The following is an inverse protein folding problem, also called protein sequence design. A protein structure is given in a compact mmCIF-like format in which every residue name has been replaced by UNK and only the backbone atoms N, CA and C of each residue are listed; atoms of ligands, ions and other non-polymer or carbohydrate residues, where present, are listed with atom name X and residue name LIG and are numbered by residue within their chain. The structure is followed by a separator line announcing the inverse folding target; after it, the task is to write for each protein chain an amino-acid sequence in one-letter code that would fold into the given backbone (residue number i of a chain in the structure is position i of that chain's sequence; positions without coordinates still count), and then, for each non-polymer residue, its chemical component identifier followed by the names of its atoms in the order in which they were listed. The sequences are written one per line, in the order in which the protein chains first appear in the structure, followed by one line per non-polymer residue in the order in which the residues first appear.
data_IF_092754044575
#
_entry.id   IF_092754044575
#
_cell.length_a   1.000
_cell.length_b   1.000
_cell.length_c   1.000
_cell.angle_alpha   90.00
_cell.angle_beta   90.00
_cell.angle_gamma   90.00
#
_symmetry.space_group_name_H-M   'P 1'
#
loop_
_entity.id
_entity.type
_entity.pdbx_description
1 polymer ?
2 water ?
#
# COMPACT_ATOMS: atom_id res chain seq x y z
N UNK A 1 1.56 -33.70 -25.01
CA UNK A 1 2.05 -33.64 -23.60
C UNK A 1 0.89 -33.15 -22.76
N UNK A 2 0.81 -33.53 -21.49
CA UNK A 2 -0.35 -33.11 -20.70
C UNK A 2 -0.04 -31.92 -19.82
N UNK A 3 -1.01 -31.03 -19.71
CA UNK A 3 -0.82 -29.82 -18.90
C UNK A 3 -1.99 -29.78 -17.96
N UNK A 4 -1.81 -29.04 -16.85
CA UNK A 4 -2.80 -28.84 -15.82
C UNK A 4 -3.47 -27.53 -16.21
N UNK A 5 -4.64 -27.62 -16.84
CA UNK A 5 -5.27 -26.44 -17.42
C UNK A 5 -5.95 -25.63 -16.33
N UNK A 6 -6.18 -26.24 -15.18
CA UNK A 6 -6.74 -25.55 -14.04
C UNK A 6 -5.62 -24.82 -13.29
N UNK A 7 -4.39 -24.91 -13.82
CA UNK A 7 -3.21 -24.28 -13.23
C UNK A 7 -2.51 -23.32 -14.18
N UNK A 8 -3.28 -22.51 -14.89
CA UNK A 8 -2.74 -21.38 -15.62
C UNK A 8 -2.11 -21.64 -16.96
N UNK A 9 -2.23 -22.88 -17.47
CA UNK A 9 -1.70 -23.22 -18.80
C UNK A 9 -2.85 -23.66 -19.70
N UNK A 10 -2.71 -23.38 -20.99
CA UNK A 10 -3.67 -23.86 -22.00
C UNK A 10 -2.94 -24.20 -23.31
N UNK A 11 -3.67 -24.82 -24.25
CA UNK A 11 -3.15 -25.01 -25.61
C UNK A 11 -3.59 -23.88 -26.54
N UNK A 12 -2.64 -23.42 -27.35
CA UNK A 12 -2.90 -22.53 -28.45
C UNK A 12 -2.40 -23.30 -29.70
N UNK A 13 -3.35 -23.81 -30.48
CA UNK A 13 -3.04 -24.60 -31.66
C UNK A 13 -2.00 -25.69 -31.44
N UNK A 14 -2.14 -26.41 -30.33
CA UNK A 14 -1.18 -27.45 -29.97
C UNK A 14 -0.05 -27.00 -29.07
N UNK A 15 0.25 -25.70 -29.09
CA UNK A 15 1.38 -25.15 -28.32
C UNK A 15 0.95 -24.75 -26.94
N UNK A 16 1.81 -25.02 -25.98
CA UNK A 16 1.51 -24.74 -24.56
C UNK A 16 1.76 -23.25 -24.38
N UNK A 17 0.78 -22.57 -23.79
CA UNK A 17 0.82 -21.12 -23.54
C UNK A 17 0.43 -20.86 -22.11
N UNK A 18 0.94 -19.77 -21.51
CA UNK A 18 0.36 -19.30 -20.27
C UNK A 18 -0.98 -18.62 -20.62
N UNK A 19 -2.00 -18.96 -19.87
CA UNK A 19 -3.29 -18.35 -19.95
C UNK A 19 -3.29 -17.26 -18.86
N UNK A 20 -2.94 -16.03 -19.28
CA UNK A 20 -2.81 -14.86 -18.41
C UNK A 20 -4.12 -14.14 -18.17
N UNK A 21 -4.52 -14.01 -16.92
CA UNK A 21 -5.71 -13.26 -16.56
C UNK A 21 -5.35 -11.93 -15.88
N UNK A 22 -6.19 -11.52 -14.95
CA UNK A 22 -6.19 -10.20 -14.33
C UNK A 22 -4.87 -9.94 -13.60
N UNK A 23 -4.28 -8.79 -13.89
CA UNK A 23 -3.04 -8.30 -13.30
C UNK A 23 -1.76 -8.81 -13.93
N UNK A 24 -1.89 -9.57 -15.01
CA UNK A 24 -0.76 -10.07 -15.81
C UNK A 24 -0.97 -9.75 -17.30
N UNK A 25 0.15 -9.67 -18.04
CA UNK A 25 0.16 -9.47 -19.50
C UNK A 25 1.48 -9.94 -20.06
N UNK A 26 1.61 -10.04 -21.39
CA UNK A 26 2.87 -10.35 -21.97
C UNK A 26 3.48 -9.02 -22.40
N UNK A 27 4.80 -8.93 -22.27
CA UNK A 27 5.52 -7.71 -22.60
C UNK A 27 5.91 -7.73 -24.06
N UNK A 28 5.21 -6.95 -24.89
CA UNK A 28 5.59 -6.88 -26.31
C UNK A 28 6.68 -5.85 -26.67
N UNK A 29 7.36 -5.34 -25.66
CA UNK A 29 8.34 -4.27 -25.88
C UNK A 29 9.80 -4.71 -25.63
N UNK A 30 10.09 -6.00 -25.75
CA UNK A 30 11.45 -6.47 -25.50
C UNK A 30 12.32 -6.47 -26.76
N UNK A 31 13.56 -6.94 -26.62
CA UNK A 31 14.51 -7.03 -27.73
C UNK A 31 14.32 -8.32 -28.55
N UNK A 32 13.55 -9.28 -28.00
CA UNK A 32 13.05 -10.44 -28.77
C UNK A 32 11.55 -10.48 -29.15
N UNK A 33 10.82 -9.38 -28.93
CA UNK A 33 9.37 -9.32 -29.13
C UNK A 33 9.07 -8.94 -30.56
N UNK A 34 7.87 -9.25 -31.11
CA UNK A 34 6.75 -9.93 -30.44
C UNK A 34 6.65 -11.48 -30.53
N UNK A 35 7.59 -12.14 -31.18
CA UNK A 35 7.66 -13.60 -31.25
C UNK A 35 8.10 -14.21 -29.93
N UNK A 36 8.93 -13.51 -29.15
CA UNK A 36 9.26 -13.93 -27.77
C UNK A 36 8.92 -12.79 -26.76
N UNK A 37 7.82 -12.95 -26.00
CA UNK A 37 7.39 -12.03 -24.93
C UNK A 37 7.40 -12.63 -23.51
N UNK A 38 8.06 -11.96 -22.56
CA UNK A 38 8.00 -12.43 -21.19
C UNK A 38 6.65 -12.14 -20.61
N UNK A 39 6.33 -12.83 -19.52
CA UNK A 39 5.16 -12.48 -18.78
C UNK A 39 5.54 -11.44 -17.73
N UNK A 40 4.68 -10.43 -17.56
CA UNK A 40 4.93 -9.34 -16.62
C UNK A 40 3.59 -9.06 -15.89
N UNK A 41 3.63 -8.27 -14.80
CA UNK A 41 2.40 -7.88 -14.17
C UNK A 41 1.84 -6.75 -15.04
N UNK A 42 0.55 -6.48 -14.92
CA UNK A 42 -0.09 -5.38 -15.69
C UNK A 42 -0.53 -4.37 -14.66
N UNK A 43 0.01 -3.16 -14.77
CA UNK A 43 -0.13 -2.16 -13.70
C UNK A 43 -0.71 -0.84 -14.21
N UNK A 44 -1.45 -0.11 -13.39
CA UNK A 44 -1.92 1.19 -13.83
C UNK A 44 -1.69 2.20 -12.74
N UNK A 45 -2.61 3.18 -12.64
CA UNK A 45 -2.60 4.21 -11.57
C UNK A 45 -2.16 3.75 -10.16
N UNK A 46 -1.12 4.41 -9.62
CA UNK A 46 -0.76 4.18 -8.23
C UNK A 46 0.38 3.18 -8.10
N UNK A 47 0.75 2.55 -9.22
CA UNK A 47 1.82 1.53 -9.21
C UNK A 47 2.85 1.80 -10.25
N UNK A 48 4.10 1.48 -9.92
CA UNK A 48 5.18 1.54 -10.87
C UNK A 48 6.16 0.41 -10.61
N UNK A 49 7.16 0.28 -11.47
CA UNK A 49 8.31 -0.59 -11.21
C UNK A 49 9.49 0.24 -10.72
N UNK A 50 10.27 -0.31 -9.76
CA UNK A 50 11.56 0.29 -9.43
C UNK A 50 12.66 -0.15 -10.46
N UNK A 51 13.92 0.22 -10.24
CA UNK A 51 14.96 -0.14 -11.20
C UNK A 51 15.15 -1.63 -11.45
N UNK A 52 14.96 -2.43 -10.41
CA UNK A 52 15.11 -3.88 -10.50
C UNK A 52 13.80 -4.61 -10.84
N UNK A 53 12.77 -3.88 -11.28
CA UNK A 53 11.53 -4.49 -11.77
C UNK A 53 10.51 -4.82 -10.70
N UNK A 54 10.72 -4.33 -9.45
CA UNK A 54 9.80 -4.66 -8.39
C UNK A 54 8.68 -3.65 -8.44
N UNK A 55 7.45 -4.07 -8.12
CA UNK A 55 6.33 -3.13 -8.00
C UNK A 55 6.40 -2.35 -6.68
N UNK A 56 6.21 -1.05 -6.82
CA UNK A 56 6.15 -0.11 -5.72
C UNK A 56 4.86 0.72 -5.84
N UNK A 57 4.42 1.34 -4.73
CA UNK A 57 3.36 2.36 -4.82
C UNK A 57 3.92 3.70 -5.31
N UNK A 58 3.20 4.35 -6.23
CA UNK A 58 3.59 5.65 -6.72
C UNK A 58 2.96 6.70 -5.79
N UNK A 59 3.82 7.50 -5.14
CA UNK A 59 3.35 8.48 -4.19
C UNK A 59 3.51 9.89 -4.75
N UNK A 60 2.49 10.73 -4.52
CA UNK A 60 2.52 12.11 -4.97
C UNK A 60 2.60 13.07 -3.79
N UNK A 61 2.01 14.25 -3.96
CA UNK A 61 2.04 15.31 -2.95
C UNK A 61 1.49 14.89 -1.60
N UNK A 62 2.32 15.05 -0.57
CA UNK A 62 1.85 14.93 0.80
C UNK A 62 1.99 13.53 1.37
N UNK A 63 2.44 12.61 0.53
CA UNK A 63 2.69 11.22 0.98
C UNK A 63 4.15 10.82 0.74
N UNK A 64 4.70 10.05 1.67
CA UNK A 64 6.11 9.66 1.63
C UNK A 64 6.30 8.25 2.19
N UNK A 65 7.33 7.53 1.74
CA UNK A 65 7.71 6.28 2.45
C UNK A 65 8.47 6.61 3.73
N UNK A 66 8.16 5.88 4.79
CA UNK A 66 8.95 5.97 6.03
C UNK A 66 10.09 4.96 5.85
N UNK A 67 10.97 4.84 6.84
CA UNK A 67 12.17 4.01 6.67
C UNK A 67 11.91 2.50 6.73
N UNK A 68 10.65 2.11 6.86
CA UNK A 68 10.26 0.69 6.83
C UNK A 68 9.37 0.33 5.60
N UNK A 69 9.38 1.19 4.61
CA UNK A 69 8.71 0.91 3.35
C UNK A 69 7.21 1.08 3.38
N UNK A 70 6.70 1.80 4.37
CA UNK A 70 5.27 1.99 4.53
C UNK A 70 4.84 3.36 4.02
N UNK A 71 3.61 3.45 3.54
CA UNK A 71 3.12 4.74 3.08
C UNK A 71 2.67 5.58 4.28
N UNK A 72 3.11 6.81 4.31
CA UNK A 72 2.78 7.67 5.43
C UNK A 72 2.52 9.11 5.01
N UNK A 73 1.90 9.85 5.90
CA UNK A 73 1.65 11.26 5.70
C UNK A 73 2.90 12.12 5.90
N UNK A 74 3.29 12.83 4.84
CA UNK A 74 4.47 13.68 4.80
C UNK A 74 4.35 14.97 5.59
N UNK A 75 5.49 15.62 5.86
CA UNK A 75 5.53 16.80 6.75
C UNK A 75 6.81 17.63 6.65
N UNK A 83 2.46 28.38 14.98
CA UNK A 83 2.10 27.15 15.66
C UNK A 83 0.85 27.30 16.49
N UNK A 84 0.19 26.17 16.76
CA UNK A 84 -1.05 26.10 17.52
C UNK A 84 -0.82 25.29 18.79
N UNK A 85 -1.58 25.58 19.86
CA UNK A 85 -1.33 24.93 21.15
C UNK A 85 -1.84 23.48 21.21
N UNK A 86 -1.16 22.65 22.01
CA UNK A 86 -1.65 21.32 22.36
C UNK A 86 -2.47 21.31 23.64
N UNK A 87 -2.95 20.13 24.01
CA UNK A 87 -3.62 19.90 25.29
C UNK A 87 -2.65 20.14 26.45
N UNK A 88 -3.18 20.69 27.53
CA UNK A 88 -2.46 20.81 28.79
C UNK A 88 -2.44 19.43 29.40
N UNK A 89 -1.77 19.24 30.55
CA UNK A 89 -1.91 17.98 31.30
C UNK A 89 -3.33 17.69 31.79
N UNK A 90 -3.71 16.43 31.63
CA UNK A 90 -4.92 15.88 32.22
C UNK A 90 -4.58 15.25 33.56
N UNK A 91 -4.53 16.10 34.59
CA UNK A 91 -4.18 15.74 35.96
C UNK A 91 -5.05 16.47 37.01
N UNK A 92 -6.22 16.97 36.59
CA UNK A 92 -7.12 17.66 37.50
C UNK A 92 -6.69 19.08 37.89
N UNK A 93 -5.59 19.57 37.33
CA UNK A 93 -5.06 20.89 37.71
C UNK A 93 -5.31 21.91 36.59
N UNK A 94 -5.27 23.19 36.96
CA UNK A 94 -5.44 24.25 35.97
C UNK A 94 -4.11 24.78 35.48
N UNK A 95 -4.15 25.24 34.24
CA UNK A 95 -2.98 25.62 33.48
C UNK A 95 -3.19 26.89 32.68
N UNK A 96 -2.10 27.60 32.55
CA UNK A 96 -2.05 28.80 31.78
C UNK A 96 -0.80 28.63 30.91
N UNK A 97 -0.79 29.34 29.80
CA UNK A 97 0.24 29.26 28.81
C UNK A 97 1.35 30.31 29.09
N UNK A 98 2.59 29.85 29.24
CA UNK A 98 3.75 30.72 29.41
C UNK A 98 4.87 30.17 28.57
N UNK A 99 5.40 31.00 27.65
CA UNK A 99 6.57 30.64 26.81
C UNK A 99 6.38 29.24 26.19
N UNK A 100 5.25 29.04 25.51
CA UNK A 100 4.95 27.76 24.84
C UNK A 100 4.88 26.52 25.70
N UNK A 101 4.64 26.70 26.99
CA UNK A 101 4.48 25.62 27.93
C UNK A 101 3.22 25.83 28.75
N UNK A 102 2.54 24.75 29.10
CA UNK A 102 1.46 24.78 30.09
C UNK A 102 2.16 24.82 31.44
N UNK A 103 1.99 25.91 32.18
CA UNK A 103 2.50 26.01 33.55
C UNK A 103 1.28 26.13 34.48
N UNK A 104 1.40 25.54 35.66
CA UNK A 104 0.32 25.52 36.64
C UNK A 104 -0.09 26.93 37.04
N UNK A 105 -1.35 27.29 36.80
CA UNK A 105 -1.96 28.53 37.36
C UNK A 105 -1.52 28.79 38.80
N UNK A 106 -1.26 27.72 39.54
CA UNK A 106 -0.79 27.75 40.93
C UNK A 106 0.33 28.73 41.17
N UNK A 107 1.28 28.72 40.27
CA UNK A 107 2.55 29.46 40.36
C UNK A 107 2.32 30.95 40.58
N UNK A 108 1.21 31.41 40.01
CA UNK A 108 0.97 32.83 39.71
C UNK A 108 0.03 33.50 40.71
N UNK A 109 -0.52 32.68 41.60
CA UNK A 109 -1.40 33.12 42.68
C UNK A 109 -0.62 32.99 43.98
N UNK B 1 8.11 -30.84 -28.04
CA UNK B 1 6.93 -30.03 -27.56
C UNK B 1 6.94 -28.64 -28.18
N UNK B 2 5.77 -28.17 -28.63
CA UNK B 2 5.61 -26.78 -29.03
C UNK B 2 5.10 -25.87 -27.90
N UNK B 3 5.80 -24.74 -27.72
CA UNK B 3 5.40 -23.70 -26.78
C UNK B 3 5.13 -22.35 -27.50
N UNK B 4 4.27 -21.55 -26.91
CA UNK B 4 3.96 -20.24 -27.47
C UNK B 4 4.83 -19.21 -26.73
N UNK B 5 5.93 -18.87 -27.37
CA UNK B 5 6.95 -18.05 -26.75
C UNK B 5 6.49 -16.62 -26.60
N UNK B 6 5.41 -16.25 -27.31
CA UNK B 6 4.83 -14.92 -27.22
C UNK B 6 3.88 -14.83 -26.00
N UNK B 7 3.67 -15.98 -25.36
CA UNK B 7 2.88 -16.06 -24.16
C UNK B 7 3.74 -16.50 -22.96
N UNK B 8 4.93 -15.91 -22.80
CA UNK B 8 5.65 -16.00 -21.53
C UNK B 8 6.45 -17.24 -21.23
N UNK B 9 6.58 -18.10 -22.25
CA UNK B 9 7.35 -19.34 -22.09
C UNK B 9 8.55 -19.32 -23.03
N UNK B 10 9.63 -20.00 -22.65
CA UNK B 10 10.86 -20.05 -23.45
C UNK B 10 11.61 -21.33 -23.10
N UNK B 11 12.68 -21.64 -23.85
CA UNK B 11 13.53 -22.76 -23.51
C UNK B 11 14.74 -22.27 -22.78
N UNK B 12 15.15 -23.06 -21.80
CA UNK B 12 16.40 -22.89 -21.06
C UNK B 12 17.05 -24.28 -21.05
N UNK B 13 17.99 -24.49 -21.98
CA UNK B 13 18.58 -25.81 -22.30
C UNK B 13 17.60 -26.93 -22.58
N UNK B 14 16.68 -26.69 -23.51
CA UNK B 14 15.62 -27.63 -23.93
C UNK B 14 14.44 -27.85 -22.93
N UNK B 15 14.62 -27.34 -21.70
CA UNK B 15 13.56 -27.38 -20.71
C UNK B 15 12.62 -26.15 -20.87
N UNK B 16 11.31 -26.38 -20.88
CA UNK B 16 10.37 -25.23 -20.82
C UNK B 16 10.52 -24.49 -19.48
N UNK B 17 10.68 -23.16 -19.56
CA UNK B 17 10.78 -22.27 -18.41
C UNK B 17 9.74 -21.15 -18.55
N UNK B 18 9.27 -20.59 -17.42
CA UNK B 18 8.55 -19.31 -17.50
C UNK B 18 9.65 -18.24 -17.72
N UNK B 19 9.41 -17.37 -18.71
CA UNK B 19 10.23 -16.19 -19.04
C UNK B 19 9.59 -15.03 -18.28
N UNK B 20 10.11 -14.76 -17.06
CA UNK B 20 9.46 -13.86 -16.13
C UNK B 20 10.02 -12.49 -16.34
N UNK B 21 9.14 -11.51 -16.52
CA UNK B 21 9.53 -10.15 -16.77
C UNK B 21 9.30 -9.23 -15.58
N UNK B 22 9.00 -7.97 -15.88
CA UNK B 22 8.76 -6.98 -14.81
C UNK B 22 7.62 -7.33 -13.83
N UNK B 23 7.90 -7.15 -12.52
CA UNK B 23 6.94 -7.43 -11.48
C UNK B 23 6.86 -8.88 -11.05
N UNK B 24 7.70 -9.75 -11.63
CA UNK B 24 7.68 -11.18 -11.28
C UNK B 24 9.08 -11.69 -11.02
N UNK B 25 9.15 -12.77 -10.26
CA UNK B 25 10.41 -13.41 -9.96
C UNK B 25 10.15 -14.88 -9.57
N UNK B 26 11.23 -15.62 -9.40
CA UNK B 26 11.14 -16.98 -8.86
C UNK B 26 11.57 -16.97 -7.40
N UNK B 27 10.80 -17.62 -6.54
CA UNK B 27 11.01 -17.57 -5.11
C UNK B 27 12.11 -18.59 -4.77
N UNK B 28 13.31 -18.09 -4.47
CA UNK B 28 14.42 -18.98 -4.13
C UNK B 28 14.54 -19.26 -2.63
N UNK B 29 13.52 -18.89 -1.87
CA UNK B 29 13.50 -19.12 -0.42
C UNK B 29 12.47 -20.09 0.13
N UNK B 30 11.99 -21.00 -0.70
CA UNK B 30 11.04 -21.99 -0.23
C UNK B 30 11.82 -23.21 0.28
N UNK B 31 11.14 -24.13 0.96
CA UNK B 31 11.75 -25.38 1.44
C UNK B 31 12.33 -26.21 0.30
N UNK B 32 11.74 -26.06 -0.90
CA UNK B 32 12.13 -26.89 -2.04
C UNK B 32 13.14 -26.20 -2.99
N UNK B 33 13.57 -24.97 -2.66
CA UNK B 33 14.54 -24.21 -3.47
C UNK B 33 15.99 -24.70 -3.23
N UNK B 34 16.90 -24.52 -4.17
CA UNK B 34 16.70 -23.80 -5.44
C UNK B 34 16.29 -24.68 -6.61
N UNK B 35 16.04 -25.95 -6.35
CA UNK B 35 15.58 -26.90 -7.38
C UNK B 35 14.13 -26.66 -7.88
N UNK B 36 13.23 -26.37 -6.94
CA UNK B 36 11.84 -26.03 -7.25
C UNK B 36 11.59 -24.67 -6.62
N UNK B 37 11.43 -23.67 -7.49
CA UNK B 37 11.05 -22.33 -7.14
C UNK B 37 9.74 -21.94 -7.86
N UNK B 38 8.75 -21.60 -7.08
CA UNK B 38 7.46 -21.15 -7.61
C UNK B 38 7.67 -19.77 -8.20
N UNK B 39 6.78 -19.37 -9.09
CA UNK B 39 6.84 -17.99 -9.53
C UNK B 39 6.05 -17.15 -8.51
N UNK B 40 6.54 -15.92 -8.26
CA UNK B 40 5.88 -15.01 -7.35
C UNK B 40 5.93 -13.59 -7.92
N UNK B 41 5.18 -12.67 -7.34
CA UNK B 41 5.35 -11.28 -7.78
C UNK B 41 6.61 -10.72 -7.12
N UNK B 42 7.17 -9.67 -7.71
CA UNK B 42 8.35 -9.05 -7.14
C UNK B 42 7.84 -7.71 -6.65
N UNK B 43 8.03 -7.43 -5.36
CA UNK B 43 7.44 -6.23 -4.73
C UNK B 43 8.49 -5.43 -3.93
N UNK B 44 8.27 -4.11 -3.84
CA UNK B 44 9.15 -3.19 -3.12
C UNK B 44 8.33 -2.24 -2.25
N UNK B 45 8.82 -1.02 -2.14
CA UNK B 45 8.26 -0.04 -1.24
C UNK B 45 6.77 0.12 -1.42
N UNK B 46 6.08 -0.05 -0.31
CA UNK B 46 4.65 0.26 -0.21
C UNK B 46 3.75 -0.93 -0.46
N UNK B 47 4.34 -2.08 -0.79
CA UNK B 47 3.59 -3.30 -1.02
C UNK B 47 4.05 -4.38 -0.07
N UNK B 48 3.12 -5.23 0.37
CA UNK B 48 3.43 -6.40 1.17
C UNK B 48 2.56 -7.55 0.79
N UNK B 49 2.78 -8.69 1.43
CA UNK B 49 1.83 -9.79 1.40
C UNK B 49 1.01 -9.92 2.71
N UNK B 50 -0.23 -10.32 2.60
CA UNK B 50 -0.96 -10.70 3.80
C UNK B 50 -0.70 -12.19 4.06
N UNK B 51 -1.38 -12.77 5.06
CA UNK B 51 -1.18 -14.19 5.46
C UNK B 51 -1.52 -15.20 4.36
N UNK B 52 -2.42 -14.83 3.47
CA UNK B 52 -2.72 -15.69 2.34
C UNK B 52 -1.81 -15.54 1.15
N UNK B 53 -0.78 -14.71 1.23
CA UNK B 53 0.09 -14.47 0.07
C UNK B 53 -0.46 -13.45 -0.92
N UNK B 54 -1.56 -12.81 -0.57
CA UNK B 54 -2.10 -11.68 -1.35
C UNK B 54 -1.35 -10.35 -1.21
N UNK B 55 -1.12 -9.63 -2.32
CA UNK B 55 -0.51 -8.30 -2.23
C UNK B 55 -1.45 -7.30 -1.61
N UNK B 56 -0.92 -6.53 -0.68
CA UNK B 56 -1.62 -5.44 -0.06
C UNK B 56 -0.72 -4.21 -0.08
N UNK B 57 -1.30 -3.04 0.11
CA UNK B 57 -0.47 -1.84 0.31
C UNK B 57 -0.03 -1.77 1.77
N UNK B 58 1.21 -1.32 1.95
CA UNK B 58 1.81 -1.24 3.29
C UNK B 58 1.57 0.14 3.85
N UNK B 59 0.73 0.24 4.87
CA UNK B 59 0.29 1.54 5.35
C UNK B 59 1.06 1.94 6.59
N UNK B 60 1.47 3.19 6.65
CA UNK B 60 2.12 3.65 7.88
C UNK B 60 1.24 4.60 8.63
N UNK B 61 1.89 5.59 9.25
CA UNK B 61 1.21 6.57 10.10
C UNK B 61 0.28 7.45 9.29
N UNK B 62 -0.95 7.59 9.78
CA UNK B 62 -1.89 8.54 9.23
C UNK B 62 -2.87 7.86 8.29
N UNK B 63 -2.59 6.62 7.91
CA UNK B 63 -3.39 5.93 6.88
C UNK B 63 -4.01 4.62 7.37
N UNK B 64 -5.20 4.32 6.83
CA UNK B 64 -5.94 3.12 7.18
C UNK B 64 -6.73 2.58 5.97
N UNK B 65 -7.25 1.37 6.13
CA UNK B 65 -8.19 0.81 5.16
C UNK B 65 -9.64 1.04 5.57
N UNK B 66 -10.45 1.51 4.62
CA UNK B 66 -11.89 1.53 4.84
C UNK B 66 -12.47 0.13 4.72
N UNK B 67 -13.78 0.08 4.79
CA UNK B 67 -14.59 -1.11 4.79
C UNK B 67 -14.51 -1.94 3.51
N UNK B 68 -14.07 -1.34 2.41
CA UNK B 68 -13.85 -2.08 1.15
C UNK B 68 -12.40 -2.40 0.84
N UNK B 69 -11.52 -2.09 1.80
CA UNK B 69 -10.08 -2.21 1.66
C UNK B 69 -9.46 -1.11 0.85
N UNK B 70 -10.14 0.04 0.77
CA UNK B 70 -9.57 1.20 0.11
C UNK B 70 -8.74 2.01 1.12
N UNK B 71 -7.68 2.67 0.63
CA UNK B 71 -6.83 3.49 1.48
C UNK B 71 -7.53 4.78 1.80
N UNK B 72 -7.53 5.14 3.09
CA UNK B 72 -8.10 6.42 3.47
C UNK B 72 -7.26 7.20 4.50
N UNK B 73 -7.49 8.51 4.60
CA UNK B 73 -6.77 9.36 5.57
C UNK B 73 -7.38 9.17 6.96
N UNK B 74 -6.51 9.03 7.97
CA UNK B 74 -6.94 8.84 9.34
C UNK B 74 -6.99 7.35 9.71
N UNK B 84 -4.58 19.62 18.38
CA UNK B 84 -5.07 20.99 18.23
C UNK B 84 -6.40 21.22 18.96
N UNK B 85 -6.39 22.07 19.97
CA UNK B 85 -7.55 22.23 20.84
C UNK B 85 -8.51 23.37 20.42
N UNK B 86 -9.83 23.09 20.46
CA UNK B 86 -10.86 24.07 20.11
C UNK B 86 -10.84 25.38 20.93
N UNK B 87 -11.49 26.39 20.37
CA UNK B 87 -11.52 27.75 20.91
C UNK B 87 -12.41 27.86 22.17
N UNK B 88 -11.94 28.55 23.19
CA UNK B 88 -12.72 28.76 24.41
C UNK B 88 -13.87 29.72 24.08
N UNK B 89 -14.90 29.83 24.94
CA UNK B 89 -16.03 30.72 24.66
C UNK B 89 -15.66 32.21 24.53
N UNK B 90 -16.42 32.92 23.71
CA UNK B 90 -16.16 34.33 23.45
C UNK B 90 -17.16 35.28 24.18
N UNK B 91 -17.38 35.00 25.46
CA UNK B 91 -18.35 35.73 26.30
C UNK B 91 -17.74 36.84 27.16
N UNK B 92 -16.60 37.37 26.74
CA UNK B 92 -15.87 38.37 27.52
C UNK B 92 -15.08 37.85 28.72
N UNK B 93 -15.32 36.59 29.10
CA UNK B 93 -14.69 35.99 30.29
C UNK B 93 -13.42 35.17 29.98
N UNK B 94 -12.42 35.24 30.88
CA UNK B 94 -11.12 34.55 30.72
C UNK B 94 -11.15 33.08 31.14
N UNK B 95 -10.42 32.26 30.39
CA UNK B 95 -10.47 30.82 30.59
C UNK B 95 -9.08 30.23 30.76
N UNK B 96 -9.00 29.22 31.64
CA UNK B 96 -7.80 28.41 31.84
C UNK B 96 -8.07 26.93 31.43
N UNK B 97 -7.02 26.14 31.19
CA UNK B 97 -7.21 24.73 30.76
C UNK B 97 -7.01 23.73 31.90
N UNK B 98 -7.98 22.83 32.06
CA UNK B 98 -7.94 21.78 33.10
C UNK B 98 -8.65 20.51 32.60
N UNK B 99 -8.04 19.34 32.82
CA UNK B 99 -8.59 18.05 32.38
C UNK B 99 -9.31 18.17 31.06
N UNK B 100 -8.64 18.68 30.02
CA UNK B 100 -9.23 18.74 28.68
C UNK B 100 -10.43 19.68 28.49
N UNK B 101 -10.64 20.63 29.42
CA UNK B 101 -11.71 21.63 29.27
C UNK B 101 -11.24 23.09 29.51
N UNK B 102 -11.92 24.03 28.86
CA UNK B 102 -11.76 25.44 29.18
C UNK B 102 -12.62 25.75 30.43
N UNK B 103 -11.95 26.12 31.52
CA UNK B 103 -12.57 26.40 32.82
C UNK B 103 -12.37 27.87 33.18
N UNK B 104 -13.45 28.51 33.65
CA UNK B 104 -13.42 29.93 34.00
C UNK B 104 -12.33 30.25 35.06
N UNK B 105 -11.54 31.28 34.79
CA UNK B 105 -10.47 31.70 35.67
C UNK B 105 -10.89 31.83 37.16
N UNK B 106 -11.97 32.56 37.42
CA UNK B 106 -12.43 32.90 38.76
C UNK B 106 -12.77 31.69 39.61
N UNK B 107 -12.75 30.50 38.99
CA UNK B 107 -13.05 29.23 39.67
C UNK B 107 -11.93 28.92 40.66
N UNK B 108 -10.76 29.44 40.32
CA UNK B 108 -9.51 29.13 41.00
C UNK B 108 -8.98 30.34 41.79
N UNK B 109 -9.56 31.50 41.48
CA UNK B 109 -9.36 32.71 42.27
C UNK B 109 -10.32 32.73 43.46
N UNK C 1 8.68 -35.00 -21.34
CA UNK C 1 8.86 -33.51 -21.51
C UNK C 1 9.74 -32.94 -20.39
N UNK C 2 10.60 -32.01 -20.78
CA UNK C 2 11.52 -31.40 -19.86
C UNK C 2 10.97 -30.02 -19.44
N UNK C 3 10.88 -29.78 -18.13
CA UNK C 3 10.55 -28.44 -17.58
C UNK C 3 11.65 -27.97 -16.63
N UNK C 4 11.83 -26.65 -16.52
CA UNK C 4 12.83 -26.08 -15.63
C UNK C 4 12.12 -25.70 -14.33
N UNK C 5 12.33 -26.52 -13.30
CA UNK C 5 11.51 -26.44 -12.08
C UNK C 5 11.87 -25.25 -11.21
N UNK C 6 13.08 -24.74 -11.41
CA UNK C 6 13.58 -23.57 -10.69
C UNK C 6 13.06 -22.28 -11.36
N UNK C 7 12.27 -22.45 -12.43
CA UNK C 7 11.60 -21.33 -13.13
C UNK C 7 10.06 -21.44 -13.22
N UNK C 8 9.46 -21.80 -12.08
CA UNK C 8 8.04 -21.60 -11.80
C UNK C 8 7.10 -22.64 -12.35
N UNK C 9 7.65 -23.73 -12.88
CA UNK C 9 6.85 -24.82 -13.41
C UNK C 9 7.16 -26.08 -12.58
N UNK C 10 6.16 -26.96 -12.48
CA UNK C 10 6.25 -28.23 -11.72
C UNK C 10 5.27 -29.24 -12.32
N UNK C 11 5.42 -30.51 -11.97
CA UNK C 11 4.48 -31.57 -12.37
C UNK C 11 3.43 -31.79 -11.29
N UNK C 12 2.17 -31.78 -11.69
CA UNK C 12 1.01 -32.05 -10.88
C UNK C 12 0.63 -33.44 -11.34
N UNK C 13 1.20 -34.44 -10.67
CA UNK C 13 1.29 -35.82 -11.18
C UNK C 13 1.98 -35.93 -12.53
N UNK C 14 1.27 -36.18 -13.62
CA UNK C 14 2.01 -36.23 -14.88
C UNK C 14 1.97 -34.89 -15.66
N UNK C 15 1.05 -34.01 -15.26
CA UNK C 15 0.72 -32.82 -16.03
C UNK C 15 1.59 -31.61 -15.61
N UNK C 16 2.01 -30.81 -16.60
CA UNK C 16 2.84 -29.63 -16.35
C UNK C 16 1.91 -28.58 -15.81
N UNK C 17 2.35 -27.88 -14.77
CA UNK C 17 1.52 -26.85 -14.19
C UNK C 17 2.42 -25.66 -13.88
N UNK C 18 1.83 -24.47 -13.86
CA UNK C 18 2.50 -23.35 -13.18
C UNK C 18 2.49 -23.57 -11.66
N UNK C 19 3.65 -23.36 -11.05
CA UNK C 19 3.78 -23.45 -9.59
C UNK C 19 3.65 -22.03 -8.99
N UNK C 20 2.45 -21.65 -8.56
CA UNK C 20 2.20 -20.23 -8.22
C UNK C 20 2.51 -20.02 -6.74
N UNK C 21 3.38 -19.06 -6.42
CA UNK C 21 3.64 -18.69 -5.04
C UNK C 21 3.03 -17.35 -4.67
N UNK C 22 3.73 -16.58 -3.88
CA UNK C 22 3.12 -15.42 -3.30
C UNK C 22 2.69 -14.39 -4.35
N UNK C 23 1.53 -13.77 -4.14
CA UNK C 23 1.04 -12.70 -5.02
C UNK C 23 0.41 -13.18 -6.30
N UNK C 24 0.32 -14.49 -6.46
CA UNK C 24 -0.28 -15.11 -7.65
C UNK C 24 -1.27 -16.22 -7.26
N UNK C 25 -2.20 -16.56 -8.15
CA UNK C 25 -3.23 -17.57 -7.86
C UNK C 25 -3.90 -17.93 -9.16
N UNK C 26 -4.69 -19.00 -9.16
CA UNK C 26 -5.50 -19.34 -10.34
C UNK C 26 -6.94 -18.84 -10.15
N UNK C 27 -7.51 -18.29 -11.20
CA UNK C 27 -8.78 -17.64 -11.20
C UNK C 27 -9.80 -18.75 -11.39
N UNK C 28 -10.45 -19.12 -10.30
CA UNK C 28 -11.50 -20.11 -10.33
C UNK C 28 -12.90 -19.51 -10.64
N UNK C 29 -12.97 -18.21 -10.96
CA UNK C 29 -14.25 -17.49 -11.18
C UNK C 29 -14.57 -17.16 -12.63
N UNK C 30 -13.97 -17.88 -13.55
CA UNK C 30 -14.29 -17.67 -14.96
C UNK C 30 -15.40 -18.67 -15.38
N UNK C 31 -15.91 -18.45 -16.59
CA UNK C 31 -16.87 -19.36 -17.23
C UNK C 31 -16.22 -20.74 -17.31
N UNK C 32 -14.96 -20.73 -17.74
CA UNK C 32 -14.22 -21.96 -18.02
C UNK C 32 -13.74 -22.72 -16.77
N UNK C 33 -13.81 -22.08 -15.60
CA UNK C 33 -13.36 -22.70 -14.35
C UNK C 33 -14.42 -23.69 -13.87
N UNK C 34 -14.06 -24.73 -13.10
CA UNK C 34 -12.67 -24.99 -12.65
C UNK C 34 -11.72 -25.74 -13.58
N UNK C 35 -12.17 -26.09 -14.78
CA UNK C 35 -11.32 -26.91 -15.63
C UNK C 35 -10.19 -26.13 -16.34
N UNK C 36 -10.47 -24.90 -16.79
CA UNK C 36 -9.48 -23.97 -17.30
C UNK C 36 -9.52 -22.69 -16.43
N UNK C 37 -8.47 -22.49 -15.62
CA UNK C 37 -8.35 -21.30 -14.76
C UNK C 37 -7.13 -20.52 -15.21
N UNK C 38 -7.29 -19.25 -15.53
CA UNK C 38 -6.11 -18.42 -15.91
C UNK C 38 -5.24 -18.20 -14.69
N UNK C 39 -3.95 -17.90 -14.86
CA UNK C 39 -3.22 -17.39 -13.72
C UNK C 39 -3.49 -15.88 -13.59
N UNK C 40 -3.63 -15.43 -12.36
CA UNK C 40 -3.86 -14.00 -12.09
C UNK C 40 -3.02 -13.57 -10.90
N UNK C 41 -2.89 -12.27 -10.68
CA UNK C 41 -2.28 -11.83 -9.41
C UNK C 41 -3.28 -12.03 -8.32
N UNK C 42 -2.76 -12.15 -7.09
CA UNK C 42 -3.55 -12.35 -5.88
C UNK C 42 -3.46 -11.07 -5.09
N UNK C 43 -4.61 -10.43 -4.85
CA UNK C 43 -4.65 -9.05 -4.34
C UNK C 43 -5.55 -8.91 -3.13
N UNK C 44 -5.24 -7.98 -2.23
CA UNK C 44 -6.04 -7.76 -1.04
C UNK C 44 -6.11 -6.29 -0.80
N UNK C 45 -6.27 -5.88 0.48
CA UNK C 45 -6.55 -4.48 0.82
C UNK C 45 -5.54 -3.52 0.18
N UNK C 46 -6.06 -2.43 -0.36
CA UNK C 46 -5.25 -1.42 -0.98
C UNK C 46 -4.99 -1.61 -2.47
N UNK C 47 -5.35 -2.76 -3.04
CA UNK C 47 -5.13 -2.99 -4.44
C UNK C 47 -6.43 -3.41 -5.12
N UNK C 48 -6.60 -3.01 -6.37
CA UNK C 48 -7.82 -3.32 -7.13
C UNK C 48 -7.43 -3.59 -8.56
N UNK C 49 -8.40 -4.01 -9.41
CA UNK C 49 -8.14 -3.99 -10.83
C UNK C 49 -8.96 -2.89 -11.51
N UNK C 50 -8.36 -2.38 -12.59
CA UNK C 50 -8.96 -1.57 -13.65
C UNK C 50 -10.01 -2.36 -14.43
N UNK C 51 -10.68 -1.67 -15.37
CA UNK C 51 -11.39 -2.35 -16.46
C UNK C 51 -10.46 -3.07 -17.44
N UNK C 52 -9.25 -2.54 -17.62
CA UNK C 52 -8.22 -3.08 -18.51
C UNK C 52 -7.47 -4.31 -17.88
N UNK C 53 -7.94 -4.76 -16.73
CA UNK C 53 -7.28 -5.85 -15.96
C UNK C 53 -5.92 -5.46 -15.34
N UNK C 54 -5.64 -4.16 -15.25
CA UNK C 54 -4.41 -3.67 -14.58
C UNK C 54 -4.62 -3.50 -13.08
N UNK C 55 -3.57 -3.70 -12.29
CA UNK C 55 -3.66 -3.51 -10.86
C UNK C 55 -3.46 -2.04 -10.61
N UNK C 56 -4.29 -1.50 -9.73
CA UNK C 56 -4.21 -0.11 -9.32
C UNK C 56 -4.27 -0.07 -7.82
N UNK C 57 -3.82 1.02 -7.21
CA UNK C 57 -4.11 1.23 -5.78
C UNK C 57 -5.57 1.63 -5.60
N UNK C 58 -6.19 1.01 -4.60
CA UNK C 58 -7.58 1.18 -4.25
C UNK C 58 -7.66 2.33 -3.23
N UNK C 59 -8.24 3.44 -3.68
CA UNK C 59 -8.28 4.71 -2.93
C UNK C 59 -9.68 5.00 -2.43
N UNK C 60 -9.75 5.43 -1.17
CA UNK C 60 -10.97 5.89 -0.56
C UNK C 60 -10.94 7.35 -0.15
N UNK C 61 -11.69 7.64 0.91
CA UNK C 61 -11.96 9.01 1.30
C UNK C 61 -10.69 9.77 1.61
N UNK C 62 -10.46 10.85 0.85
CA UNK C 62 -9.36 11.75 1.11
C UNK C 62 -8.14 11.62 0.23
N UNK C 63 -8.07 10.51 -0.49
CA UNK C 63 -6.93 10.24 -1.38
C UNK C 63 -7.45 10.24 -2.82
N UNK C 64 -6.61 10.61 -3.77
CA UNK C 64 -6.98 10.51 -5.16
C UNK C 64 -5.68 10.35 -5.95
N UNK C 65 -5.80 10.05 -7.23
CA UNK C 65 -4.70 10.12 -8.17
C UNK C 65 -4.45 11.57 -8.64
N UNK C 66 -3.19 11.98 -8.57
CA UNK C 66 -2.83 13.26 -9.17
C UNK C 66 -2.76 13.03 -10.67
N UNK C 67 -2.36 14.03 -11.44
CA UNK C 67 -2.35 13.87 -12.89
C UNK C 67 -1.19 13.09 -13.49
N UNK C 68 -0.38 12.46 -12.66
CA UNK C 68 0.61 11.58 -13.23
C UNK C 68 0.62 10.20 -12.57
N UNK C 69 -0.55 9.80 -12.09
CA UNK C 69 -0.84 8.47 -11.60
C UNK C 69 -0.30 8.12 -10.22
N UNK C 70 0.02 9.14 -9.42
CA UNK C 70 0.52 8.93 -8.06
C UNK C 70 -0.58 9.27 -7.03
N UNK C 71 -0.56 8.62 -5.86
CA UNK C 71 -1.55 8.83 -4.79
C UNK C 71 -1.21 10.16 -4.11
N UNK C 72 -2.25 10.95 -3.86
CA UNK C 72 -2.06 12.25 -3.23
C UNK C 72 -3.15 12.55 -2.20
N UNK C 73 -2.87 13.54 -1.34
CA UNK C 73 -3.81 14.06 -0.37
C UNK C 73 -4.84 14.91 -1.08
N UNK C 85 -6.72 27.10 18.52
CA UNK C 85 -6.12 28.28 19.13
C UNK C 85 -4.65 28.43 18.74
N UNK C 86 -4.23 29.66 18.42
CA UNK C 86 -2.81 29.92 18.18
C UNK C 86 -2.01 29.97 19.49
N UNK C 87 -0.71 29.70 19.43
CA UNK C 87 0.14 29.74 20.62
C UNK C 87 0.01 31.13 21.30
N UNK C 88 -0.03 31.14 22.64
CA UNK C 88 0.07 32.36 23.45
C UNK C 88 1.41 33.09 23.22
N UNK C 89 1.52 34.37 23.55
CA UNK C 89 2.78 35.08 23.35
C UNK C 89 3.93 34.47 24.13
N UNK C 90 5.12 34.58 23.55
CA UNK C 90 6.33 34.04 24.14
C UNK C 90 7.14 35.20 24.72
N UNK C 91 6.82 35.56 25.97
CA UNK C 91 7.44 36.72 26.60
C UNK C 91 7.74 36.57 28.10
N UNK C 92 7.87 35.34 28.58
CA UNK C 92 8.16 35.12 29.99
C UNK C 92 7.03 35.40 30.97
N UNK C 93 5.84 35.71 30.44
CA UNK C 93 4.61 35.88 31.21
C UNK C 93 3.48 34.87 30.95
N UNK C 94 2.66 34.66 31.97
CA UNK C 94 1.50 33.76 31.93
C UNK C 94 0.27 34.40 31.27
N UNK C 95 -0.44 33.62 30.45
CA UNK C 95 -1.53 34.10 29.60
C UNK C 95 -2.81 33.26 29.59
N UNK C 96 -3.95 33.92 29.49
CA UNK C 96 -5.24 33.25 29.41
C UNK C 96 -6.08 33.62 28.19
N UNK C 97 -7.12 32.81 27.95
CA UNK C 97 -7.90 32.86 26.69
C UNK C 97 -9.17 33.64 26.95
N UNK C 98 -9.41 34.69 26.16
CA UNK C 98 -10.62 35.51 26.29
C UNK C 98 -10.88 36.22 24.95
N UNK C 99 -12.11 36.05 24.47
CA UNK C 99 -12.59 36.59 23.20
C UNK C 99 -11.73 36.35 21.94
N UNK C 100 -11.07 35.19 21.87
CA UNK C 100 -10.26 34.84 20.71
C UNK C 100 -8.91 35.54 20.76
N UNK C 101 -8.55 35.95 21.96
CA UNK C 101 -7.29 36.61 22.20
C UNK C 101 -6.62 35.97 23.38
N UNK C 102 -5.30 36.15 23.42
CA UNK C 102 -4.48 35.74 24.52
C UNK C 102 -4.17 36.95 25.39
N UNK C 103 -4.73 36.94 26.61
CA UNK C 103 -4.71 38.11 27.49
C UNK C 103 -4.00 37.79 28.80
N UNK C 104 -2.93 38.55 29.07
CA UNK C 104 -2.11 38.39 30.28
C UNK C 104 -2.96 38.02 31.48
N UNK C 105 -2.48 37.09 32.28
CA UNK C 105 -3.12 36.71 33.52
C UNK C 105 -3.21 37.88 34.51
N UNK C 106 -2.07 38.53 34.75
CA UNK C 106 -1.90 39.68 35.65
C UNK C 106 -3.05 40.69 35.57
N UNK C 107 -3.54 40.90 34.35
CA UNK C 107 -4.62 41.81 34.00
C UNK C 107 -5.91 41.46 34.75
N UNK C 108 -6.03 40.19 35.15
CA UNK C 108 -7.24 39.68 35.82
C UNK C 108 -7.08 39.63 37.35
N UNK C 109 -5.86 39.63 37.83
CA UNK C 109 -5.59 39.66 39.25
C UNK C 109 -5.50 41.12 39.74
#
# INVERSE_FOLDING_TARGET
VSIKKSSGLNFDNTAIAINAGKGLEFDTNTSESPDINPIKTKIGSGIDYNENGAMITKLGAGLSFDNSGAITIGNKNDDKGSGYIPEAPRDGQAYVRKDGEWVLLSTFL
VSIKKSSGLNFDNTAIAINAGKGLEFDTNTSESPDINPIKTKIGSGIDYNENGAMITKLGAGLSFDNSGAITIGNKNDDKGSGYIPEAPRDGQAYVRKDGEWVLLSTFL
VSIKKSSGLNFDNTAIAINAGKGLEFDTNTSESPDINPIKTKIGSGIDYNENGAMITKLGAGLSFDNSGAITIGNKNDDKGSGYIPEAPRDGQAYVRKDGEWVLLSTFL
#
